data_IF_158093381874
#
_entry.id   IF_158093381874
#
_cell.length_a   1.000
_cell.length_b   1.000
_cell.length_c   1.000
_cell.angle_alpha   90.00
_cell.angle_beta   90.00
_cell.angle_gamma   90.00
#
_symmetry.space_group_name_H-M   'P 1'
#
loop_
_entity.id
_entity.type
_entity.pdbx_description
1 polymer ?
#
# COMPACT_ATOMS: atom_id res chain seq x y z
N UNK A 1 -78.36 -27.22 -14.98
CA UNK A 1 -78.28 -26.19 -14.44
C UNK A 1 -76.90 -26.45 -13.23
N UNK A 2 -75.58 -26.48 -13.50
CA UNK A 2 -74.55 -26.61 -12.18
C UNK A 2 -74.68 -25.47 -10.97
N UNK A 3 -75.04 -25.29 -9.88
CA UNK A 3 -75.29 -24.45 -8.63
C UNK A 3 -74.02 -23.33 -8.61
N UNK A 4 -73.91 -22.86 -8.64
CA UNK A 4 -73.59 -21.50 -8.10
C UNK A 4 -72.30 -21.84 -7.14
N UNK A 5 -72.83 -23.02 -6.03
CA UNK A 5 -72.23 -23.25 -5.19
C UNK A 5 -70.87 -24.35 -5.20
N UNK A 6 -71.03 -25.04 -7.07
CA UNK A 6 -69.64 -25.32 -7.23
C UNK A 6 -68.51 -24.71 -8.05
N UNK A 7 -68.85 -23.23 -8.37
CA UNK A 7 -68.10 -22.61 -8.94
C UNK A 7 -67.07 -21.87 -7.90
N UNK A 8 -67.83 -21.78 -6.66
CA UNK A 8 -66.56 -20.50 -5.80
C UNK A 8 -65.60 -21.97 -4.85
N UNK A 9 -65.97 -23.60 -5.11
CA UNK A 9 -65.35 -24.76 -4.18
C UNK A 9 -63.83 -24.90 -5.38
N UNK A 10 -64.42 -24.49 -6.29
CA UNK A 10 -62.93 -24.75 -7.49
C UNK A 10 -62.00 -23.44 -7.66
N UNK A 11 -62.46 -22.23 -7.13
CA UNK A 11 -61.56 -20.99 -6.86
C UNK A 11 -60.56 -21.25 -5.19
N UNK A 12 -61.84 -21.96 -4.97
CA UNK A 12 -60.99 -22.13 -3.22
C UNK A 12 -60.10 -23.17 -3.26
N UNK A 13 -60.20 -24.21 -3.98
CA UNK A 13 -58.58 -25.27 -4.23
C UNK A 13 -58.00 -24.52 -5.06
N UNK A 14 -57.80 -24.28 -6.16
CA UNK A 14 -56.99 -23.32 -7.19
C UNK A 14 -55.54 -22.18 -6.36
N UNK A 15 -56.05 -21.50 -5.46
CA UNK A 15 -55.63 -20.80 -4.27
C UNK A 15 -54.79 -20.96 -2.87
N UNK A 16 -55.16 -22.31 -2.68
CA UNK A 16 -54.77 -23.21 -1.82
C UNK A 16 -53.37 -23.78 -2.18
N UNK A 17 -52.66 -24.31 -3.56
CA UNK A 17 -51.88 -25.56 -3.68
C UNK A 17 -50.73 -24.56 -4.16
N UNK A 18 -51.28 -23.46 -4.60
CA UNK A 18 -49.59 -22.03 -4.91
C UNK A 18 -48.55 -21.81 -3.79
N UNK A 19 -48.98 -22.10 -2.53
CA UNK A 19 -48.27 -21.91 -1.30
C UNK A 19 -46.88 -22.91 -1.52
N UNK A 20 -46.39 -23.91 -2.48
CA UNK A 20 -45.61 -23.98 -2.91
C UNK A 20 -44.24 -23.37 -2.03
N UNK A 21 -43.74 -23.48 -0.72
CA UNK A 21 -42.95 -23.33 -0.21
C UNK A 21 -41.33 -22.97 -1.42
N UNK A 22 -41.58 -21.70 -2.14
CA UNK A 22 -40.32 -21.13 -2.08
C UNK A 22 -39.75 -20.66 -1.01
N UNK A 23 -39.10 -21.56 -0.04
CA UNK A 23 -37.76 -21.35 0.70
C UNK A 23 -36.96 -20.63 -0.56
N UNK A 24 -36.82 -19.45 -0.83
CA UNK A 24 -35.84 -18.88 -1.14
C UNK A 24 -35.39 -19.20 0.00
N UNK A 25 -33.93 -20.14 -0.04
CA UNK A 25 -32.74 -19.95 0.30
C UNK A 25 -32.37 -18.59 -0.61
N UNK A 26 -33.04 -17.46 -0.02
CA UNK A 26 -31.93 -16.11 -0.07
C UNK A 26 -30.92 -16.69 1.04
N UNK A 27 -29.74 -17.66 0.40
CA UNK A 27 -28.61 -17.50 0.81
C UNK A 27 -28.31 -15.70 -0.11
N UNK A 28 -28.52 -15.02 1.72
CA UNK A 28 -27.75 -13.98 1.27
C UNK A 28 -26.25 -14.17 0.53
N UNK A 29 -26.07 -13.74 0.12
CA UNK A 29 -24.34 -13.61 -0.64
C UNK A 29 -23.98 -12.69 0.79
N UNK A 30 -23.60 -12.66 1.76
CA UNK A 30 -23.20 -11.93 2.57
C UNK A 30 -21.99 -11.38 1.52
N UNK A 31 -21.95 -10.50 1.22
CA UNK A 31 -20.50 -9.56 0.56
C UNK A 31 -19.63 -9.09 1.56
N UNK A 32 -18.93 -10.94 1.98
CA UNK A 32 -17.99 -10.45 3.43
C UNK A 32 -17.16 -9.10 3.08
N UNK A 33 -17.64 -7.81 3.07
CA UNK A 33 -16.80 -6.66 3.31
C UNK A 33 -15.81 -6.71 4.18
N UNK A 34 -14.59 -6.11 4.00
CA UNK A 34 -13.58 -6.37 4.95
C UNK A 34 -14.27 -5.76 6.54
N UNK A 35 -13.94 -5.67 8.07
CA UNK A 35 -14.26 -5.66 9.04
C UNK A 35 -13.01 -5.72 9.90
N UNK A 36 -13.10 -4.36 10.91
CA UNK A 36 -12.22 -4.44 11.83
C UNK A 36 -12.77 -4.86 12.91
N UNK A 37 -11.53 -6.22 13.43
CA UNK A 37 -11.78 -7.10 13.74
C UNK A 37 -12.36 -8.31 13.68
N UNK A 38 -11.86 -8.76 12.51
CA UNK A 38 -12.27 -9.83 11.41
C UNK A 38 -12.12 -11.27 12.42
N UNK A 39 -10.76 -11.00 12.87
CA UNK A 39 -9.59 -12.39 13.33
C UNK A 39 -10.52 -12.66 14.97
N UNK A 40 -11.21 -12.10 15.43
CA UNK A 40 -11.27 -11.65 16.76
C UNK A 40 -12.03 -12.74 17.59
N UNK A 41 -12.64 -13.56 17.24
CA UNK A 41 -13.22 -14.71 17.37
C UNK A 41 -12.15 -16.28 16.40
N UNK A 42 -11.78 -16.02 15.30
CA UNK A 42 -10.61 -17.50 14.67
C UNK A 42 -9.32 -17.17 14.97
N UNK A 43 -8.94 -16.10 14.75
CA UNK A 43 -7.11 -15.87 15.60
C UNK A 43 -7.31 -14.47 16.42
N UNK A 44 -7.76 -14.41 17.61
CA UNK A 44 -7.43 -13.49 18.87
C UNK A 44 -6.45 -12.76 18.90
N UNK A 45 -5.40 -13.19 18.52
CA UNK A 45 -4.00 -12.60 19.07
C UNK A 45 -3.06 -12.14 17.62
N UNK A 46 -4.09 -12.42 16.57
CA UNK A 46 -3.04 -12.34 15.44
C UNK A 46 -2.53 -10.88 15.11
N UNK A 47 -3.66 -9.88 15.39
CA UNK A 47 -2.72 -8.30 15.18
C UNK A 47 -1.46 -8.15 15.98
N UNK A 48 -1.75 -8.66 17.44
CA UNK A 48 -0.53 -8.68 18.50
C UNK A 48 0.63 -9.24 18.12
N UNK A 49 0.03 -10.49 17.70
CA UNK A 49 1.47 -11.30 17.03
C UNK A 49 2.39 -10.15 16.14
N UNK A 50 1.81 -9.66 15.14
CA UNK A 50 2.14 -9.31 13.58
C UNK A 50 2.54 -7.60 14.43
N UNK A 51 2.03 -6.56 15.25
CA UNK A 51 2.88 -5.90 15.96
C UNK A 51 4.16 -6.41 16.63
N UNK A 52 3.90 -7.02 17.60
CA UNK A 52 5.47 -7.29 17.93
C UNK A 52 6.24 -7.83 17.31
N UNK A 53 5.87 -8.71 16.43
CA UNK A 53 7.32 -8.86 15.27
C UNK A 53 7.93 -7.29 14.36
N UNK A 54 6.85 -6.56 14.60
CA UNK A 54 7.17 -5.13 13.08
C UNK A 54 7.59 -4.29 14.11
N UNK A 55 7.35 -3.91 15.34
CA UNK A 55 8.12 -3.90 16.46
C UNK A 55 9.39 -3.84 16.96
N UNK A 56 9.86 -5.27 17.12
CA UNK A 56 11.01 -5.79 17.33
C UNK A 56 11.73 -5.50 16.08
N UNK A 57 11.51 -5.85 14.57
CA UNK A 57 11.98 -5.25 13.65
C UNK A 57 12.51 -4.05 13.64
N UNK A 58 11.84 -2.99 13.76
CA UNK A 58 11.68 -1.85 13.71
C UNK A 58 12.84 -0.74 14.79
N UNK A 59 13.34 -2.00 15.83
CA UNK A 59 13.59 -2.17 16.88
C UNK A 59 15.60 -1.72 16.75
N UNK A 60 15.56 -3.31 16.07
CA UNK A 60 17.05 -3.55 15.44
C UNK A 60 17.11 -2.21 14.23
N UNK A 61 16.12 -2.08 13.09
CA UNK A 61 16.30 -1.78 11.89
C UNK A 61 14.91 -0.48 11.59
N UNK A 62 15.50 0.97 12.15
CA UNK A 62 14.05 1.79 11.79
C UNK A 62 13.58 1.87 10.45
N UNK A 63 14.60 1.59 9.36
CA UNK A 63 13.91 1.53 8.08
C UNK A 63 13.21 0.70 7.42
N UNK A 64 12.97 -0.73 8.63
CA UNK A 64 11.91 -1.51 8.44
C UNK A 64 10.57 -0.82 7.98
N UNK A 65 10.18 0.00 9.19
CA UNK A 65 8.93 1.25 9.19
C UNK A 65 8.51 1.15 7.32
N UNK A 66 9.29 1.98 7.06
CA UNK A 66 9.30 2.83 5.49
C UNK A 66 9.51 1.46 4.68
N UNK A 67 9.80 0.13 4.71
CA UNK A 67 9.91 -0.94 4.06
C UNK A 67 8.64 -1.61 3.84
N UNK A 68 7.79 -1.81 5.05
CA UNK A 68 6.77 -2.01 5.17
C UNK A 68 5.79 -1.40 4.77
N UNK A 69 5.50 0.01 5.00
CA UNK A 69 4.78 0.61 4.50
C UNK A 69 4.90 1.28 2.81
N UNK A 70 5.82 1.03 2.49
CA UNK A 70 6.39 0.54 0.51
C UNK A 70 5.67 -0.52 -0.20
N UNK A 71 5.75 -1.68 0.93
CA UNK A 71 5.29 -3.11 0.59
C UNK A 71 3.65 -2.94 0.22
N UNK A 72 3.37 -2.51 1.29
CA UNK A 72 2.09 -2.41 1.45
C UNK A 72 1.09 -1.88 -0.06
N UNK A 73 1.70 -0.15 0.18
CA UNK A 73 1.46 0.70 -1.28
C UNK A 73 1.61 -0.25 -2.80
N UNK A 74 2.71 -0.94 -2.22
CA UNK A 74 3.20 -1.43 -4.40
C UNK A 74 2.48 -2.86 -4.07
N UNK A 75 1.88 -3.72 -2.87
CA UNK A 75 0.60 -4.67 -2.96
C UNK A 75 -0.44 -3.94 -3.92
N UNK A 76 -1.05 -3.22 -2.84
CA UNK A 76 -2.22 -2.68 -3.38
C UNK A 76 -2.57 -2.07 -5.05
N UNK A 77 -1.52 -1.18 -5.13
CA UNK A 77 -1.25 -1.14 -6.67
C UNK A 77 -0.79 -1.60 -8.13
N UNK A 78 -0.72 -2.94 -7.87
CA UNK A 78 -0.43 -4.12 -8.46
C UNK A 78 -1.27 -4.78 -8.10
N UNK A 79 -2.44 -5.36 -9.11
CA UNK A 79 -4.14 -6.17 -8.89
C UNK A 79 -4.69 -5.60 -7.62
N UNK A 80 -4.10 -4.93 -6.66
CA UNK A 80 -4.70 -5.17 -5.50
C UNK A 80 -4.12 -5.26 -4.27
N UNK A 81 -4.91 -5.27 -3.02
CA UNK A 81 -4.21 -5.79 -1.76
C UNK A 81 -4.62 -7.26 -1.71
N UNK A 82 -3.73 -7.69 -2.35
CA UNK A 82 -4.10 -9.17 -2.52
C UNK A 82 -2.50 -10.22 -2.38
N UNK A 83 -1.59 -9.39 -1.58
CA UNK A 83 -0.11 -10.08 -1.23
C UNK A 83 0.43 -10.76 -2.42
N UNK A 84 0.02 -9.91 -3.46
CA UNK A 84 1.20 -10.98 -4.71
C UNK A 84 2.31 -10.14 -4.47
N UNK A 85 2.63 -9.07 -4.18
CA UNK A 85 4.28 -8.86 -4.09
C UNK A 85 4.89 -9.53 -3.29
N UNK A 86 4.32 -10.52 -2.35
CA UNK A 86 5.04 -10.96 -1.45
C UNK A 86 5.44 -12.43 -2.42
N UNK A 87 4.68 -12.64 -3.59
CA UNK A 87 5.50 -14.13 -4.44
C UNK A 87 6.57 -14.51 -4.73
N UNK A 88 7.68 -15.03 -4.34
CA UNK A 88 8.70 -15.45 -5.13
C UNK A 88 8.75 -15.96 -6.63
N UNK A 89 9.60 -15.53 -7.44
CA UNK A 89 9.82 -15.92 -8.38
C UNK A 89 9.72 -17.39 -9.14
N UNK A 90 8.92 -18.18 -9.87
CA UNK A 90 8.72 -19.67 -10.27
C UNK A 90 9.07 -19.64 -11.40
N UNK A 91 10.43 -20.78 -11.68
CA UNK A 91 11.26 -21.15 -13.19
C UNK A 91 10.16 -20.40 -14.09
N UNK A 92 10.44 -19.58 -15.43
CA UNK A 92 9.87 -19.18 -16.25
C UNK A 92 8.50 -18.10 -15.63
N UNK A 93 8.82 -17.53 -14.69
CA UNK A 93 7.43 -16.89 -14.45
C UNK A 93 7.97 -16.55 -13.12
N UNK A 94 9.20 -14.78 -13.83
CA UNK A 94 9.14 -13.79 -12.61
C UNK A 94 8.14 -12.81 -12.05
N UNK A 95 8.17 -12.85 -10.42
CA UNK A 95 7.39 -12.31 -10.01
C UNK A 95 7.65 -10.55 -10.03
N UNK A 96 6.55 -9.67 -9.45
CA UNK A 96 6.69 -8.61 -9.07
C UNK A 96 7.91 -8.13 -8.48
N UNK A 97 8.63 -8.56 -7.66
CA UNK A 97 9.82 -8.50 -7.38
C UNK A 97 10.79 -8.27 -7.53
N UNK A 98 11.06 -8.79 -8.79
CA UNK A 98 12.41 -8.63 -10.05
C UNK A 98 11.85 -7.49 -10.59
N UNK A 99 11.11 -6.53 -10.35
CA UNK A 99 10.93 -5.37 -11.58
C UNK A 99 11.93 -4.38 -10.48
N UNK A 100 12.23 -3.98 -11.67
CA UNK A 100 12.98 -2.56 -11.62
C UNK A 100 12.43 -1.68 -10.00
N UNK A 101 11.39 -1.55 -10.26
CA UNK A 101 10.76 -0.90 -9.04
C UNK A 101 10.52 -1.18 -7.86
N UNK A 102 10.90 -2.50 -7.78
CA UNK A 102 11.28 -3.54 -6.57
C UNK A 102 12.45 -3.82 -6.36
N UNK A 103 13.03 -4.53 -7.35
CA UNK A 103 14.48 -5.12 -6.93
C UNK A 103 15.73 -4.25 -7.33
N UNK A 104 16.24 -4.31 -6.32
CA UNK A 104 16.67 -4.90 -4.53
C UNK A 104 16.11 -3.54 -3.79
N UNK A 105 15.17 -2.89 -3.81
CA UNK A 105 14.79 -1.84 -3.42
C UNK A 105 13.51 -2.02 -2.25
N UNK A 106 12.71 -3.20 -2.60
CA UNK A 106 11.49 -3.22 -1.80
C UNK A 106 12.17 -4.51 -0.22
N UNK A 107 11.52 -4.40 0.61
CA UNK A 107 12.84 -4.99 2.16
C UNK A 107 11.17 -4.92 3.10
N UNK A 108 11.96 -5.73 4.41
CA UNK A 108 11.06 -6.32 4.74
C UNK A 108 9.99 -7.57 4.95
N UNK A 109 10.51 -8.06 3.89
CA UNK A 109 9.58 -9.30 3.58
C UNK A 109 10.08 -10.60 4.76
N UNK A 110 11.01 -10.57 5.24
CA UNK A 110 11.25 -11.64 6.74
C UNK A 110 10.47 -11.29 7.76
N UNK A 111 9.95 -9.65 8.08
CA UNK A 111 9.05 -9.59 8.91
C UNK A 111 7.81 -10.43 8.74
N UNK A 112 7.27 -10.00 7.54
CA UNK A 112 6.13 -10.53 7.20
C UNK A 112 5.88 -12.62 7.26
N UNK A 113 7.03 -13.14 6.58
CA UNK A 113 7.28 -14.26 7.08
C UNK A 113 7.51 -14.78 8.26
N UNK A 114 8.38 -14.35 9.19
CA UNK A 114 8.07 -14.11 10.78
C UNK A 114 6.67 -14.48 11.95
N UNK A 115 6.27 -12.92 11.23
CA UNK A 115 4.54 -12.78 11.44
C UNK A 115 3.80 -14.19 11.36
N UNK A 116 3.74 -14.63 10.05
CA UNK A 116 2.82 -15.74 9.41
C UNK A 116 3.15 -16.87 10.09
N UNK A 117 4.54 -16.87 10.63
CA UNK A 117 5.20 -18.48 10.66
C UNK A 117 4.43 -18.30 12.55
N UNK A 118 4.48 -17.69 13.24
CA UNK A 118 3.83 -17.07 14.50
C UNK A 118 2.14 -17.63 14.31
N UNK A 119 1.91 -16.86 13.61
CA UNK A 119 0.54 -17.27 13.59
C UNK A 119 0.30 -18.12 13.19
N UNK A 120 0.90 -18.82 12.20
CA UNK A 120 0.25 -20.02 11.27
C UNK A 120 0.71 -21.60 12.45
N UNK A 121 1.45 -21.48 13.90
CA UNK A 121 1.78 -22.31 14.37
C UNK A 121 0.46 -22.06 15.88
N UNK A 122 -0.61 -20.82 16.12
CA UNK A 122 -1.72 -20.59 16.50
C UNK A 122 -2.74 -21.12 15.97
N UNK A 123 -3.31 -20.47 15.02
CA UNK A 123 -4.16 -20.22 14.24
C UNK A 123 -4.06 -21.16 12.53
N UNK A 124 -3.94 -22.01 12.31
CA UNK A 124 -3.10 -22.71 11.11
C UNK A 124 -4.43 -22.26 10.19
N UNK A 125 -3.63 -21.69 8.89
CA UNK A 125 -4.67 -21.36 7.77
C UNK A 125 -6.05 -20.69 7.97
N UNK A 126 -5.57 -19.42 8.90
CA UNK A 126 -6.25 -18.59 9.38
C UNK A 126 -6.77 -16.86 9.10
N UNK A 127 -5.25 -16.27 8.68
CA UNK A 127 -5.15 -15.25 8.45
C UNK A 127 -4.39 -14.98 7.15
N UNK A 128 -4.46 -14.21 6.36
CA UNK A 128 -3.79 -14.15 5.27
C UNK A 128 -2.63 -13.07 4.95
N UNK A 129 -2.18 -13.54 3.86
CA UNK A 129 -0.67 -12.69 3.89
C UNK A 129 -0.77 -11.33 3.46
N UNK A 130 -2.10 -10.79 2.96
CA UNK A 130 -2.62 -9.44 2.72
C UNK A 130 -3.15 -8.79 4.06
N UNK A 131 -3.66 -9.55 4.41
CA UNK A 131 -3.88 -8.11 5.85
C UNK A 131 -2.87 -8.75 6.78
N UNK A 132 -1.83 -9.92 7.23
CA UNK A 132 -0.15 -9.75 7.72
C UNK A 132 0.29 -7.85 7.14
N UNK A 133 0.16 -8.17 6.09
CA UNK A 133 0.86 -6.98 5.21
C UNK A 133 0.26 -5.56 5.93
N UNK A 134 -1.44 -5.87 5.45
CA UNK A 134 -1.62 -4.28 5.73
C UNK A 134 -2.05 -3.61 7.53
N UNK A 135 -2.00 -4.58 7.94
CA UNK A 135 -2.09 -4.64 9.82
C UNK A 135 0.21 -4.27 10.10
N UNK A 136 0.87 -4.63 9.33
CA UNK A 136 2.53 -4.57 9.20
C UNK A 136 2.48 -3.06 8.83
N UNK A 137 1.63 -2.41 8.09
CA UNK A 137 1.97 -1.21 7.34
C UNK A 137 1.37 -0.32 9.04
N UNK A 138 0.57 -0.48 9.00
CA UNK A 138 -0.70 0.62 10.42
C UNK A 138 0.48 0.39 11.49
N UNK A 139 1.08 -0.89 12.04
CA UNK A 139 1.84 -1.23 12.61
C UNK A 139 3.34 0.15 12.66
N UNK A 140 3.94 -0.11 11.33
CA UNK A 140 5.16 0.49 10.82
C UNK A 140 4.67 2.28 11.26
N UNK A 141 3.40 2.98 10.48
CA UNK A 141 3.26 4.11 10.51
C UNK A 141 2.75 4.53 12.35
N UNK A 142 2.21 3.82 13.04
CA UNK A 142 1.92 3.86 14.70
C UNK A 142 3.11 4.17 15.23
N UNK A 143 4.50 2.86 14.92
CA UNK A 143 5.26 2.87 15.73
C UNK A 143 6.27 4.23 15.80
N UNK A 144 6.61 4.48 14.39
CA UNK A 144 7.34 5.89 14.21
C UNK A 144 6.67 6.97 13.84
N UNK A 145 5.08 6.89 13.57
CA UNK A 145 4.27 8.38 13.76
C UNK A 145 3.60 8.34 14.49
N UNK A 146 3.02 7.58 15.44
CA UNK A 146 1.88 7.62 16.33
C UNK A 146 0.64 7.78 15.66
N UNK A 147 0.66 7.32 14.19
CA UNK A 147 -0.58 7.42 13.64
C UNK A 147 -0.77 6.01 13.42
N UNK A 148 -2.01 6.15 14.44
CA UNK A 148 -3.04 4.99 14.30
C UNK A 148 -4.38 4.99 13.65
N UNK A 149 -5.15 3.47 13.51
CA UNK A 149 -6.28 3.66 12.52
C UNK A 149 -6.57 2.34 12.70
N UNK A 150 -7.45 1.80 12.97
CA UNK A 150 -8.34 0.78 12.47
C UNK A 150 -8.03 -0.15 11.04
N UNK A 151 -7.72 -1.27 10.96
CA UNK A 151 -7.78 -1.80 9.72
C UNK A 151 -8.56 -2.46 9.55
N UNK A 152 -9.75 -2.58 8.99
CA UNK A 152 -10.60 -3.48 8.06
C UNK A 152 -9.41 -4.65 7.69
N UNK A 153 -10.12 -6.08 8.11
CA UNK A 153 -9.38 -7.78 7.76
C UNK A 153 -10.36 -8.02 7.13
N UNK A 154 -10.03 -9.29 6.39
CA UNK A 154 -10.43 -10.41 5.56
C UNK A 154 -10.26 -10.73 4.50
N UNK A 155 -9.58 -10.05 3.93
CA UNK A 155 -9.05 -9.89 2.25
C UNK A 155 -8.05 -11.32 2.19
N UNK A 156 -8.13 -11.75 0.96
CA UNK A 156 -7.57 -13.01 0.95
C UNK A 156 -5.98 -13.28 -0.22
N UNK A 157 -5.75 -14.04 -0.19
CA UNK A 157 -4.14 -13.90 -0.92
C UNK A 157 -4.33 -14.45 -2.44
N UNK A 158 -4.11 -13.37 -3.73
CA UNK A 158 -3.93 -13.49 -4.77
C UNK A 158 -2.99 -15.24 -4.92
N UNK A 159 -3.58 -15.71 -6.28
CA UNK A 159 -2.19 -16.94 -6.53
C UNK A 159 -1.29 -16.04 -7.76
N UNK A 160 -1.30 -15.09 -8.43
CA UNK A 160 -0.10 -14.66 -9.50
C UNK A 160 0.55 -13.36 -9.16
N UNK A 161 1.44 -13.16 -9.61
CA UNK A 161 2.49 -11.92 -9.63
C UNK A 161 3.39 -12.14 -10.67
N UNK A 162 3.24 -11.13 -11.52
CA UNK A 162 3.99 -11.18 -12.66
C UNK A 162 4.73 -9.45 -12.89
N UNK A 163 5.96 -9.94 -13.27
CA UNK A 163 6.85 -9.16 -12.76
C UNK A 163 6.73 -7.12 -13.69
N UNK A 164 6.06 -7.93 -14.52
CA UNK A 164 5.59 -6.42 -15.81
C UNK A 164 4.28 -5.68 -15.50
N UNK A 165 3.49 -6.18 -14.82
CA UNK A 165 2.33 -5.30 -13.67
C UNK A 165 2.97 -4.80 -13.07
N UNK A 166 4.04 -4.74 -12.17
CA UNK A 166 4.49 -3.76 -11.65
C UNK A 166 4.88 -2.31 -12.54
N UNK A 167 4.92 -2.21 -13.88
CA UNK A 167 4.50 -1.66 -14.53
C UNK A 167 3.86 0.00 -14.40
N UNK A 168 2.46 -0.58 -13.56
CA UNK A 168 1.22 0.22 -13.00
C UNK A 168 1.80 1.53 -11.76
N UNK A 169 2.75 1.14 -11.19
CA UNK A 169 3.24 1.72 -10.04
C UNK A 169 3.96 3.23 -10.68
N UNK A 170 3.71 3.90 -10.17
CA UNK A 170 3.89 5.45 -10.19
C UNK A 170 5.73 5.69 -9.85
N UNK A 171 6.41 6.44 -11.21
CA UNK A 171 7.35 6.38 -11.20
C UNK A 171 8.30 7.30 -10.31
N UNK A 172 9.25 7.59 -10.54
CA UNK A 172 9.69 8.79 -9.01
C UNK A 172 9.75 10.05 -9.44
N UNK A 173 10.20 9.94 -11.68
CA UNK A 173 9.73 11.54 -12.78
C UNK A 173 8.78 11.53 -13.23
N UNK A 174 7.97 11.03 -12.28
CA UNK A 174 6.20 11.60 -12.96
C UNK A 174 6.07 13.03 -12.24
N UNK A 175 5.41 13.96 -13.40
CA UNK A 175 5.22 15.53 -12.82
C UNK A 175 3.75 14.96 -12.18
N UNK A 176 3.03 16.18 -11.46
CA UNK A 176 1.68 16.24 -10.82
C UNK A 176 0.73 15.66 -11.25
N UNK A 177 0.57 15.82 -12.84
CA UNK A 177 -0.46 14.92 -13.61
C UNK A 177 -0.70 14.08 -14.15
N UNK A 178 0.92 13.16 -13.81
CA UNK A 178 0.95 11.74 -14.38
C UNK A 178 0.60 11.19 -12.82
N UNK A 179 0.82 11.72 -11.90
CA UNK A 179 0.75 11.49 -10.51
C UNK A 179 -0.65 11.36 -10.17
N UNK A 180 -1.28 11.95 -10.67
CA UNK A 180 -3.11 12.46 -10.43
C UNK A 180 -3.24 11.14 -11.25
N UNK A 181 -3.61 10.89 -12.55
CA UNK A 181 -3.82 10.10 -13.64
C UNK A 181 -3.45 8.58 -12.69
N UNK A 182 -2.19 8.34 -11.91
CA UNK A 182 -1.85 7.01 -11.85
C UNK A 182 -2.75 6.60 -10.49
N UNK A 183 -3.13 7.40 -9.51
CA UNK A 183 -3.63 7.43 -8.23
C UNK A 183 -5.25 7.57 -8.67
N UNK A 184 -5.60 8.11 -9.57
CA UNK A 184 -6.90 8.16 -10.37
C UNK A 184 -7.51 6.98 -10.64
N UNK A 185 -6.82 6.26 -11.82
CA UNK A 185 -6.79 4.92 -12.25
C UNK A 185 -6.98 4.07 -10.76
N UNK A 186 -6.54 4.17 -9.55
CA UNK A 186 -6.78 3.29 -8.57
C UNK A 186 -8.06 4.08 -7.61
N UNK A 187 -8.62 5.35 -8.17
CA UNK A 187 -9.97 5.41 -7.37
C UNK A 187 -9.30 6.60 -6.14
N UNK A 188 -8.29 7.11 -6.15
CA UNK A 188 -7.92 8.18 -5.19
C UNK A 188 -7.72 9.55 -5.50
N UNK A 189 -8.36 10.82 -4.84
CA UNK A 189 -8.24 11.93 -5.33
C UNK A 189 -6.69 12.68 -5.10
N UNK A 190 -6.80 13.40 -5.95
CA UNK A 190 -5.19 14.16 -5.82
C UNK A 190 -4.99 14.75 -4.57
N UNK A 191 -5.72 14.75 -3.42
CA UNK A 191 -5.51 15.35 -1.60
C UNK A 191 -4.98 13.92 -1.38
N UNK A 192 -5.67 12.63 -1.48
CA UNK A 192 -5.21 11.67 -1.31
C UNK A 192 -3.80 10.80 -1.69
N UNK A 193 -3.58 11.56 -2.99
CA UNK A 193 -1.94 11.28 -3.77
C UNK A 193 -1.54 12.41 -2.80
N UNK A 194 -1.53 13.35 -2.85
CA UNK A 194 -0.61 14.20 -1.90
C UNK A 194 -0.25 13.81 -0.19
N UNK A 195 -1.48 13.30 0.47
CA UNK A 195 -1.41 12.83 1.47
C UNK A 195 -0.74 11.45 1.39
N UNK A 196 -0.78 10.40 0.90
CA UNK A 196 -0.35 9.46 1.31
C UNK A 196 1.09 9.31 0.12
N UNK A 197 1.52 10.67 -0.47
CA UNK A 197 3.05 10.95 -0.78
C UNK A 197 3.97 11.16 0.88
N UNK A 198 3.28 11.85 1.78
CA UNK A 198 4.17 12.07 2.88
C UNK A 198 4.05 10.81 3.32
N UNK A 199 4.33 9.76 2.91
CA UNK A 199 4.77 8.95 3.40
C UNK A 199 6.55 8.92 3.07
N UNK A 200 6.91 9.75 2.22
CA UNK A 200 8.20 9.98 1.92
C UNK A 200 8.93 10.95 3.25
N UNK A 201 8.39 11.31 3.89
CA UNK A 201 8.59 11.55 5.52
C UNK A 201 9.97 10.59 6.21
N UNK A 202 9.81 9.64 5.64
CA UNK A 202 11.05 8.39 6.46
C UNK A 202 11.11 7.62 5.45
N UNK A 203 12.45 6.81 5.23
CA UNK A 203 12.85 6.05 4.64
C UNK A 203 14.01 6.47 3.57
N UNK A 204 14.12 5.98 2.49
CA UNK A 204 15.65 6.36 1.71
C UNK A 204 15.26 5.87 0.23
N UNK A 205 15.68 6.34 -0.64
CA UNK A 205 15.83 6.36 -2.24
C UNK A 205 17.19 5.53 -2.75
N UNK A 206 17.29 5.03 -3.25
CA UNK A 206 18.94 4.87 -3.96
C UNK A 206 19.37 5.55 -4.94
N UNK A 207 20.43 6.13 -5.21
CA UNK A 207 20.90 7.80 -6.18
C UNK A 207 21.05 7.39 -7.11
N UNK A 208 20.32 6.21 -7.96
CA UNK A 208 19.78 6.67 -9.23
C UNK A 208 18.43 6.95 -9.65
N UNK A 209 18.04 6.78 -8.22
CA UNK A 209 16.40 7.07 -8.20
C UNK A 209 15.93 8.79 -9.05
N UNK A 210 17.13 9.48 -8.59
CA UNK A 210 16.96 10.81 -8.27
C UNK A 210 18.44 11.97 -8.79
N UNK A 211 19.52 10.87 -9.68
CA UNK A 211 20.94 11.25 -9.66
C UNK A 211 19.89 11.99 -11.22
N UNK A 212 19.49 12.01 -12.03
CA UNK A 212 18.93 12.89 -13.53
C UNK A 212 19.24 14.46 -12.67
N UNK A 213 18.66 14.57 -11.05
CA UNK A 213 18.25 15.98 -10.82
C UNK A 213 19.44 16.61 -10.27
N UNK A 214 20.30 16.13 -10.05
CA UNK A 214 21.69 16.68 -10.04
C UNK A 214 22.87 16.26 -10.77
N UNK A 215 22.75 15.68 -11.64
CA UNK A 215 23.60 15.52 -12.81
C UNK A 215 23.18 15.74 -14.40
N UNK A 216 21.93 15.67 -15.00
CA UNK A 216 21.60 15.55 -16.21
C UNK A 216 19.84 15.73 -16.14
N UNK A 217 19.52 16.49 -15.52
CA UNK A 217 18.46 17.30 -15.71
C UNK A 217 17.88 17.33 -16.94
N UNK A 218 18.22 18.03 -18.01
CA UNK A 218 17.35 18.25 -19.24
C UNK A 218 18.81 19.04 -20.19
N UNK A 219 18.83 18.98 -21.27
CA UNK A 219 19.50 19.73 -21.93
C UNK A 219 20.40 21.31 -21.52
N UNK A 220 19.39 22.44 -20.84
CA UNK A 220 19.47 23.56 -20.67
C UNK A 220 20.50 23.80 -19.54
N UNK A 221 19.72 22.56 -18.34
CA UNK A 221 20.67 22.49 -17.01
C UNK A 221 20.88 21.50 -16.38
N UNK A 222 22.00 21.63 -16.21
CA UNK A 222 22.99 19.73 -15.90
C UNK A 222 22.07 19.61 -14.42
N UNK A 223 21.62 20.18 -13.37
CA UNK A 223 20.95 20.54 -12.16
C UNK A 223 19.90 20.54 -12.37
N UNK A 224 19.01 20.02 -11.87
CA UNK A 224 17.60 20.83 -11.70
C UNK A 224 17.26 22.29 -10.72
N UNK A 225 17.17 22.93 -11.76
CA UNK A 225 16.84 24.30 -10.51
C UNK A 225 16.21 24.69 -9.72
N UNK A 226 14.83 23.44 -9.66
CA UNK A 226 14.16 23.66 -8.56
C UNK A 226 14.67 23.03 -7.17
N UNK A 227 15.38 22.27 -7.09
CA UNK A 227 16.18 22.07 -5.87
C UNK A 227 17.07 23.47 -5.35
N UNK A 228 16.81 23.40 -3.85
CA UNK A 228 17.72 23.77 -3.22
C UNK A 228 19.65 23.52 -3.46
N UNK A 229 20.34 24.94 -3.32
CA UNK A 229 21.34 24.12 -4.42
C UNK A 229 22.22 24.11 -2.85
N UNK A 230 21.99 24.56 -1.72
CA UNK A 230 23.45 23.74 -0.63
C UNK A 230 22.56 22.36 -0.38
N UNK A 231 21.21 21.83 -0.73
CA UNK A 231 20.45 20.75 -0.58
C UNK A 231 20.93 19.79 -1.54
N UNK A 232 21.59 19.90 -3.32
CA UNK A 232 22.07 19.40 -3.99
C UNK A 232 23.27 19.25 -3.47
N UNK A 233 24.19 20.29 -3.67
CA UNK A 233 25.85 20.11 -3.20
C UNK A 233 25.71 19.04 -2.20
N UNK A 234 24.81 18.95 -0.85
CA UNK A 234 25.16 18.24 -0.08
C UNK A 234 24.71 16.12 -0.28
N UNK A 235 23.71 16.47 -1.52
CA UNK A 235 23.18 14.77 -2.03
C UNK A 235 24.30 14.75 -2.83
N UNK A 236 25.03 15.31 -3.34
CA UNK A 236 26.33 15.00 -4.30
C UNK A 236 27.32 14.42 -3.30
N UNK A 237 27.34 14.63 -2.21
CA UNK A 237 28.60 14.38 -1.15
C UNK A 237 28.29 13.10 -0.65
N UNK A 238 26.59 12.40 -0.91
CA UNK A 238 26.34 10.78 -1.00
C UNK A 238 26.02 10.25 -2.11
N UNK A 239 25.87 10.62 -3.26
CA UNK A 239 25.50 10.43 -4.39
C UNK A 239 26.45 10.80 -5.36
N UNK A 240 27.62 10.87 -5.17
CA UNK A 240 28.41 10.70 -6.43
C UNK A 240 28.09 10.38 -7.83
N UNK A 241 28.47 11.51 -8.93
CA UNK A 241 28.53 11.20 -10.18
C UNK A 241 28.63 9.74 -10.55
N UNK A 242 27.34 9.01 -11.49
CA UNK A 242 27.54 7.21 -11.86
C UNK A 242 28.68 6.71 -11.64
N UNK A 243 29.48 5.82 -11.61
CA UNK A 243 30.86 5.71 -11.89
C UNK A 243 30.32 4.29 -12.91
N UNK A 244 30.93 3.66 -14.43
CA UNK A 244 29.77 2.59 -14.94
C UNK A 244 29.84 1.26 -14.56
N UNK A 245 30.72 1.13 -13.11
CA UNK A 245 31.13 -0.52 -12.94
C UNK A 245 30.14 -0.86 -11.31
N UNK A 246 29.08 -0.35 -11.21
CA UNK A 246 28.04 -1.29 -9.88
C UNK A 246 27.56 -1.47 -10.24
N UNK A 247 27.63 -3.07 -9.59
CA UNK A 247 26.40 -4.73 -10.10
C UNK A 247 25.17 -4.45 -9.38
N UNK A 248 25.20 -3.54 -8.66
CA UNK A 248 23.47 -2.52 -8.34
C UNK A 248 23.51 -3.47 -6.72
N UNK A 249 24.31 -3.82 -5.73
CA UNK A 249 24.41 -4.30 -4.50
C UNK A 249 24.41 -3.67 -3.78
N UNK A 250 25.12 -2.24 -3.82
CA UNK A 250 25.86 -1.83 -3.13
C UNK A 250 25.36 -0.05 -3.54
N UNK A 251 24.40 0.20 -4.06
CA UNK A 251 24.18 1.83 -4.47
C UNK A 251 23.74 2.57 -3.12
N UNK A 252 24.57 3.47 -3.00
CA UNK A 252 24.33 4.35 -2.17
C UNK A 252 22.90 5.09 -1.81
N UNK A 253 22.41 5.52 -0.67
CA UNK A 253 21.29 6.35 -0.49
C UNK A 253 20.90 7.14 0.08
N UNK A 254 20.34 7.89 0.09
CA UNK A 254 19.94 9.37 0.41
C UNK A 254 18.39 9.04 0.95
N UNK A 255 18.36 9.80 2.53
CA UNK A 255 16.69 10.02 3.14
C UNK A 255 15.74 10.12 2.26
N UNK A 256 14.40 10.15 1.98
CA UNK A 256 13.72 11.14 1.43
C UNK A 256 13.16 12.24 1.76
N UNK A 257 13.24 12.30 3.26
CA UNK A 257 13.36 13.77 4.12
C UNK A 257 14.91 13.78 5.15
N UNK A 258 15.39 14.74 5.21
CA UNK A 258 16.92 14.80 6.21
C UNK A 258 16.72 14.75 7.21
N UNK A 259 15.98 15.24 7.71
CA UNK A 259 15.96 16.14 8.65
C UNK A 259 15.68 15.49 9.89
N UNK A 260 14.50 14.43 9.54
CA UNK A 260 14.07 12.94 10.48
C UNK A 260 13.86 12.11 10.20
N UNK A 261 14.05 11.48 9.47
CA UNK A 261 14.15 10.34 8.54
C UNK A 261 13.85 8.97 9.39
N UNK A 262 13.43 9.13 10.43
CA UNK A 262 13.00 7.92 10.93
C UNK A 262 11.77 8.13 11.55
N UNK A 263 11.36 9.15 11.47
CA UNK A 263 9.79 9.69 12.08
C UNK A 263 8.80 10.16 11.03
N UNK A 264 7.85 9.53 10.46
CA UNK A 264 6.61 9.98 9.88
C UNK A 264 5.85 10.83 10.61
N UNK A 265 6.12 12.32 9.41
CA UNK A 265 5.35 13.60 10.32
C UNK A 265 5.58 14.42 9.06
N UNK A 266 5.07 15.61 9.35
CA UNK A 266 4.88 16.82 8.35
C UNK A 266 6.86 17.28 7.47
N UNK A 267 7.48 16.91 8.20
CA UNK A 267 9.05 17.66 7.81
C UNK A 267 9.04 17.19 6.24
N UNK A 268 8.14 16.34 5.83
CA UNK A 268 8.79 15.97 4.36
C UNK A 268 7.46 17.52 3.57
N UNK A 269 6.67 18.10 4.18
CA UNK A 269 5.98 18.94 3.37
C UNK A 269 6.73 20.22 3.17
N UNK A 270 6.73 20.25 4.74
CA UNK A 270 8.36 21.56 5.49
C UNK A 270 9.27 21.43 4.26
N UNK A 271 10.09 20.38 3.56
CA UNK A 271 11.36 20.92 3.28
C UNK A 271 10.62 20.69 1.38
N UNK A 272 9.23 20.21 0.87
CA UNK A 272 9.26 20.46 -0.32
C UNK A 272 9.09 21.97 -0.27
N UNK A 273 8.71 23.14 0.90
CA UNK A 273 8.74 24.51 0.68
C UNK A 273 9.70 24.51 0.43
N UNK A 274 10.92 23.99 1.32
CA UNK A 274 12.69 24.56 0.76
C UNK A 274 13.11 24.36 0.07
N UNK A 275 12.23 23.81 -0.97
CA UNK A 275 13.00 23.44 -2.34
C UNK A 275 13.53 21.79 -2.11
N UNK A 276 13.37 21.27 -0.96
CA UNK A 276 13.83 20.21 -0.72
C UNK A 276 13.57 18.63 -0.68
N UNK A 277 12.41 18.57 -1.42
CA UNK A 277 11.90 17.33 -1.85
C UNK A 277 12.93 16.12 -2.86
N UNK A 278 13.03 15.28 -2.25
CA UNK A 278 14.58 14.54 -2.88
C UNK A 278 13.97 14.09 -4.44
N UNK A 279 12.80 13.33 -4.63
CA UNK A 279 12.79 13.00 -5.75
C UNK A 279 11.67 14.22 -6.70
N UNK A 280 11.93 13.79 -8.22
CA UNK A 280 11.17 14.54 -9.10
C UNK A 280 9.54 14.75 -8.39
N UNK A 281 8.79 13.85 -8.61
CA UNK A 281 7.83 13.28 -8.21
C UNK A 281 7.06 13.71 -6.58
N UNK A 282 8.01 14.48 -5.65
CA UNK A 282 7.87 14.92 -4.61
C UNK A 282 7.73 16.68 -5.01
N UNK A 283 9.15 17.48 -5.34
CA UNK A 283 9.13 18.75 -5.85
C UNK A 283 7.90 19.07 -6.51
N UNK A 284 7.49 17.78 -7.73
CA UNK A 284 6.26 18.63 -8.77
C UNK A 284 5.08 19.27 -7.70
N UNK A 285 4.84 18.58 -6.21
CA UNK A 285 3.77 18.31 -5.60
C UNK A 285 3.49 19.92 -5.18
N UNK A 286 4.59 20.95 -5.02
CA UNK A 286 4.60 22.37 -4.43
C UNK A 286 4.84 23.40 -5.86
N UNK A 287 5.27 22.24 -7.18
CA UNK A 287 5.52 23.38 -8.42
C UNK A 287 4.44 23.81 -8.92
N UNK A 288 3.13 22.75 -8.88
CA UNK A 288 2.09 22.63 -9.72
C UNK A 288 0.76 23.45 -9.07
N UNK A 289 -0.28 23.91 -9.80
CA UNK A 289 -0.88 24.81 -9.30
C UNK A 289 -1.97 24.06 -8.34
N UNK A 290 -2.47 22.98 -9.10
CA UNK A 290 -3.51 21.50 -8.51
C UNK A 290 -3.01 21.18 -7.50
N UNK A 291 -1.90 21.34 -6.66
CA UNK A 291 -1.58 20.73 -5.56
C UNK A 291 -0.30 21.42 -4.56
N UNK A 292 0.02 22.75 -5.03
CA UNK A 292 0.41 23.55 -4.14
C UNK A 292 -0.08 23.88 -3.04
N UNK A 293 -1.31 24.47 -2.64
CA UNK A 293 -2.00 24.29 -1.22
C UNK A 293 -2.44 23.38 -0.73
N UNK A 294 -2.37 22.04 -1.51
CA UNK A 294 -2.26 20.74 -0.48
C UNK A 294 -0.95 20.46 0.66
N UNK A 295 0.03 20.64 0.04
CA UNK A 295 1.36 20.71 0.29
C UNK A 295 1.42 21.91 1.30
N UNK A 296 1.28 22.98 1.14
CA UNK A 296 1.18 24.10 1.92
C UNK A 296 0.18 24.17 3.29
N UNK A 297 -0.94 23.38 3.35
CA UNK A 297 -2.09 22.91 4.46
C UNK A 297 -1.41 22.01 4.94
N UNK A 298 -0.72 20.78 4.41
CA UNK A 298 -0.13 19.77 4.83
C UNK A 298 1.19 20.25 5.86
N UNK A 299 1.63 21.24 5.52
CA UNK A 299 3.45 21.57 6.12
C UNK A 299 2.57 22.55 7.82
N UNK A 300 1.68 23.01 7.29
CA UNK A 300 1.10 23.95 8.37
C UNK A 300 0.17 23.09 9.11
N UNK A 301 -0.03 21.98 9.24
CA UNK A 301 -1.57 21.17 9.76
C UNK A 301 -0.88 19.90 10.06
N UNK A 302 0.34 19.60 10.41
CA UNK A 302 0.52 17.92 10.78
C UNK A 302 -0.15 17.41 11.71
N UNK A 303 -0.99 17.87 12.48
CA UNK A 303 -1.77 16.69 13.32
C UNK A 303 -3.27 16.38 11.91
N UNK A 304 -3.66 17.22 11.36
CA UNK A 304 -4.39 16.88 10.27
C UNK A 304 -4.28 16.13 9.13
N UNK A 305 -3.02 16.49 8.68
CA UNK A 305 -2.72 15.52 7.64
C UNK A 305 -2.30 14.44 8.10
N UNK A 306 -2.14 13.89 9.65
CA UNK A 306 -1.45 12.02 10.13
C UNK A 306 -2.97 11.81 10.10
N UNK A 307 -3.98 12.31 10.42
CA UNK A 307 -5.83 11.59 10.65
C UNK A 307 -5.64 11.79 8.56
N UNK A 308 -5.62 12.61 8.08
CA UNK A 308 -5.73 12.49 6.70
C UNK A 308 -4.88 10.87 6.04
N UNK A 309 -4.12 10.81 7.10
CA UNK A 309 -2.85 10.02 6.14
C UNK A 309 -3.33 8.30 6.67
N UNK A 310 -3.67 8.80 8.05
CA UNK A 310 -4.44 7.19 8.48
C UNK A 310 -5.68 6.99 7.31
N UNK A 311 -6.82 7.80 7.22
CA UNK A 311 -8.16 7.82 6.40
C UNK A 311 -7.26 6.73 5.15
N UNK A 312 -6.42 7.68 4.33
CA UNK A 312 -5.82 6.89 3.05
C UNK A 312 -5.38 5.91 2.93
N UNK A 313 -4.58 5.36 3.77
CA UNK A 313 -4.31 4.08 4.07
C UNK A 313 -5.18 2.88 4.48
N UNK A 314 -5.99 3.18 4.92
CA UNK A 314 -7.36 2.74 5.19
C UNK A 314 -8.11 2.57 3.40
N UNK A 315 -8.62 3.52 3.05
CA UNK A 315 -8.94 3.43 2.12
C UNK A 315 -7.92 2.39 1.22
N UNK A 316 -6.71 2.96 0.93
CA UNK A 316 -5.42 1.49 0.14
C UNK A 316 -5.77 0.26 0.51
N UNK A 317 -5.98 0.05 1.83
CA UNK A 317 -6.62 -1.32 2.03
C UNK A 317 -7.55 -1.67 1.33
N UNK A 318 -8.62 -1.29 0.20
CA UNK A 318 -10.05 -1.83 -0.13
C UNK A 318 -9.19 -2.11 -1.70
N UNK A 319 -8.01 -1.33 -1.98
CA UNK A 319 -8.15 -1.38 -3.77
C UNK A 319 -8.25 -2.64 -3.78
N UNK A 320 -8.98 -3.49 -4.30
CA UNK A 320 -9.50 -4.47 -5.40
C UNK A 320 -9.50 -5.95 -4.54
N UNK A 321 -9.76 -5.83 -3.74
CA UNK A 321 -9.77 -7.01 -2.79
C UNK A 321 -10.23 -8.53 -2.90
N UNK A 322 -9.21 -9.60 -2.75
CA UNK A 322 -9.99 -10.84 -2.68
C UNK A 322 -11.13 -11.07 -1.23
N UNK A 323 -12.28 -11.31 -1.92
CA UNK A 323 -12.68 -11.83 -0.31
C UNK A 323 -13.16 -13.24 -0.08
N UNK A 324 -14.29 -13.90 0.81
CA UNK A 324 -15.16 -15.27 0.91
C UNK A 324 -14.49 -16.28 0.47
N UNK A 325 -14.00 -16.22 -0.51
CA UNK A 325 -13.67 -17.98 -1.43
C UNK A 325 -13.32 -17.43 -2.58
N UNK A 326 -12.63 -16.28 -3.16
CA UNK A 326 -11.88 -15.58 -3.93
C UNK A 326 -10.26 -15.80 -3.06
N UNK A 327 -9.53 -16.42 -3.75
CA UNK A 327 -8.07 -16.46 -3.47
C UNK A 327 -7.86 -17.94 -2.73
N UNK A 328 -6.66 -17.45 -1.94
CA UNK A 328 -7.08 -18.34 -0.69
C UNK A 328 -5.97 -17.54 0.45
N UNK A 329 -5.64 -18.62 1.66
CA UNK A 329 -4.62 -17.97 2.65
C UNK A 329 -3.72 -19.04 2.84
N UNK A 330 -2.70 -18.25 1.94
CA UNK A 330 -1.12 -18.93 2.20
C UNK A 330 -0.58 -19.27 3.10
N UNK A 331 -0.28 -20.25 3.17
CA UNK A 331 0.49 -21.21 4.68
C UNK A 331 2.02 -20.26 4.31
N UNK A 332 2.67 -20.07 3.84
CA UNK A 332 3.87 -18.95 3.83
C UNK A 332 3.63 -18.18 2.23
N UNK A 333 3.85 -16.97 2.55
CA UNK A 333 3.71 -15.59 2.20
C UNK A 333 4.40 -15.44 0.75
N UNK A 334 5.42 -16.47 0.93
CA UNK A 334 6.27 -17.12 -0.27
C UNK A 334 5.63 -17.27 -1.15
N UNK A 335 4.93 -18.17 -1.44
CA UNK A 335 4.13 -19.26 -2.16
C UNK A 335 3.03 -19.35 -2.00
N UNK A 336 2.19 -20.27 -3.22
CA UNK A 336 1.16 -20.72 -3.34
C UNK A 336 0.99 -22.04 -2.78
N UNK A 337 -0.44 -22.54 -2.14
CA UNK A 337 -0.48 -23.45 -1.14
C UNK A 337 -0.30 -24.69 -1.65
#
# INVERSE_FOLDING_TARGET
MASSSQKFKLLSKLLSNCIIFFFLFHSTLASKTLKVGFYKSSCPHAETIIKNAVNQAISQNPGIAAGLIRMHFHDCFVRGCEASVLLKSTPNNPSEREHIANFPSLRGFEVIDEAKAKIEAICPNTVSCADILAFAARDSACRVGGINYAVPAGRRDGRISIKEEANSLPGPSFNAEQLTESFGKRGFSSEEMVTLSGAHSIGVAHCPTFSNRLYSFNTTHPQDPSMDPLYAAYLKTKCPPPSGNNDGSDEPTAALEFFSPHRLDNWYYIELKNHRGLLSSDQTLLSSSSTKEMVLHNAKHGHQWAAKFGKAMVKMGFVDVLTGSQGEIRRHCSFVN
#
